data_IF_590059112243
#
_entry.id   IF_590059112243
#
_cell.length_a   1.000
_cell.length_b   1.000
_cell.length_c   1.000
_cell.angle_alpha   90.00
_cell.angle_beta   90.00
_cell.angle_gamma   90.00
#
_symmetry.space_group_name_H-M   'P 1'
#
loop_
_entity.id
_entity.type
_entity.pdbx_description
1 polymer ?
#
# COMPACT_ATOMS: atom_id res chain seq x y z
N UNK A 1 -5.99 -16.66 21.85
CA UNK A 1 -6.44 -15.66 20.53
C UNK A 1 -4.98 -14.90 20.16
N UNK A 2 -4.87 -15.72 18.95
CA UNK A 2 -3.15 -15.30 18.37
C UNK A 2 -2.76 -14.24 18.10
N UNK A 3 -1.39 -13.57 18.32
CA UNK A 3 -1.03 -12.40 18.29
C UNK A 3 -1.07 -11.90 16.47
N UNK A 4 -1.08 -12.83 15.68
CA UNK A 4 -1.23 -12.47 14.35
C UNK A 4 -2.64 -11.77 13.97
N UNK A 5 -3.44 -11.95 15.38
CA UNK A 5 -4.83 -11.22 14.57
C UNK A 5 -4.58 -10.18 15.36
N UNK A 6 -4.38 -9.32 16.22
CA UNK A 6 -3.78 -8.07 17.01
C UNK A 6 -2.83 -7.44 15.80
N UNK A 7 -1.83 -7.95 15.02
CA UNK A 7 -0.82 -7.40 14.12
C UNK A 7 -1.58 -6.95 12.54
N UNK A 8 -3.20 -7.35 12.53
CA UNK A 8 -3.17 -7.46 11.12
C UNK A 8 -4.29 -6.39 11.62
N UNK A 9 -4.98 -6.10 12.56
CA UNK A 9 -5.52 -4.90 13.21
C UNK A 9 -4.67 -3.43 13.72
N UNK A 10 -3.29 -3.92 13.65
CA UNK A 10 -2.75 -2.35 14.06
C UNK A 10 -2.51 -1.73 12.58
N UNK A 11 -1.97 -2.79 11.95
CA UNK A 11 -1.91 -2.19 10.26
C UNK A 11 -2.95 -1.80 9.69
N UNK A 12 -4.83 -1.75 10.04
CA UNK A 12 -5.78 -1.49 9.27
C UNK A 12 -5.58 -0.48 10.00
N UNK A 13 -5.78 0.05 10.91
CA UNK A 13 -5.66 0.83 11.93
C UNK A 13 -4.69 2.22 11.92
N UNK A 14 -3.96 1.94 11.61
CA UNK A 14 -2.95 3.08 11.15
C UNK A 14 -2.59 3.23 10.07
N UNK A 15 -2.81 2.76 9.00
CA UNK A 15 -2.87 3.13 7.76
C UNK A 15 -4.38 4.05 7.27
N UNK A 16 -4.03 5.06 6.27
CA UNK A 16 -5.08 5.71 5.37
C UNK A 16 -6.15 4.58 5.27
N UNK A 17 -6.74 4.94 5.20
CA UNK A 17 -7.85 4.29 4.23
C UNK A 17 -7.41 3.47 2.53
N UNK A 18 -7.86 4.69 1.83
CA UNK A 18 -6.84 4.43 0.45
C UNK A 18 -5.57 3.99 0.51
N UNK A 19 -4.43 4.09 1.43
CA UNK A 19 -3.43 3.34 1.20
C UNK A 19 -3.63 1.93 2.11
N UNK A 20 -4.43 2.12 2.73
CA UNK A 20 -4.84 -0.06 2.95
C UNK A 20 -5.74 -0.25 1.53
N UNK A 21 -6.53 -0.20 1.26
CA UNK A 21 -7.06 -0.49 -0.05
C UNK A 21 -5.96 -0.52 -1.39
N UNK A 22 -4.94 0.34 -1.27
CA UNK A 22 -3.91 0.31 -2.84
C UNK A 22 -2.51 -0.82 -2.04
N UNK A 23 -2.67 -1.15 -0.68
CA UNK A 23 -1.82 -2.52 -0.15
C UNK A 23 -2.59 -3.82 -0.59
N UNK A 24 -3.80 -4.01 -0.38
CA UNK A 24 -5.03 -4.41 -0.63
C UNK A 24 -4.63 -5.72 -2.17
N UNK A 25 -4.61 -4.67 -3.38
CA UNK A 25 -4.71 -4.78 -4.22
C UNK A 25 -2.78 -4.67 -4.53
N UNK A 26 -2.23 -4.14 -4.25
CA UNK A 26 -0.88 -4.44 -4.01
C UNK A 26 -0.37 -5.92 -4.07
N UNK A 27 -1.13 -6.69 -2.85
CA UNK A 27 -0.92 -7.85 -2.19
C UNK A 27 -1.88 -8.94 -3.63
N UNK A 28 -3.03 -8.62 -3.77
CA UNK A 28 -3.89 -9.66 -4.81
C UNK A 28 -2.83 -9.83 -5.95
N UNK A 29 -2.18 -8.54 -6.54
CA UNK A 29 -1.14 -8.70 -7.64
C UNK A 29 -0.21 -9.85 -7.52
N UNK A 30 0.46 -9.38 -6.16
CA UNK A 30 1.52 -10.31 -6.12
C UNK A 30 1.50 -11.79 -5.57
N UNK A 31 0.13 -11.83 -5.00
CA UNK A 31 -0.20 -13.19 -4.22
C UNK A 31 0.38 -13.22 -2.45
N UNK A 32 0.22 -12.12 -2.34
CA UNK A 32 0.79 -11.59 -1.09
C UNK A 32 -0.27 -11.78 0.17
N UNK A 33 -0.49 -13.26 1.13
CA UNK A 33 -1.45 -13.41 2.00
C UNK A 33 -1.36 -12.28 3.24
N UNK A 34 -0.45 -12.04 2.85
CA UNK A 34 0.09 -10.99 4.94
C UNK A 34 0.52 -9.99 4.40
N UNK A 35 -0.34 -8.79 5.08
CA UNK A 35 -0.16 -7.79 5.45
C UNK A 35 1.22 -7.06 5.85
N UNK A 36 1.46 -7.72 6.95
CA UNK A 36 3.11 -7.67 6.97
C UNK A 36 4.05 -8.16 6.13
N UNK A 37 3.90 -9.29 5.34
CA UNK A 37 4.90 -9.34 4.44
C UNK A 37 4.65 -8.45 3.33
N UNK A 38 3.82 -7.79 2.75
CA UNK A 38 3.04 -6.77 1.68
C UNK A 38 4.33 -5.62 2.29
N UNK A 39 3.96 -5.15 3.50
CA UNK A 39 4.85 -3.98 4.64
C UNK A 39 6.20 -3.96 3.95
N UNK A 40 6.29 -5.32 4.63
CA UNK A 40 7.95 -5.39 4.39
C UNK A 40 8.28 -5.10 2.82
N UNK A 41 8.21 -5.89 1.98
CA UNK A 41 8.55 -5.70 0.71
C UNK A 41 8.17 -3.86 0.16
N UNK A 42 7.00 -3.73 0.43
CA UNK A 42 7.01 -1.82 0.31
C UNK A 42 7.88 -1.25 1.02
N UNK A 43 8.85 -1.53 1.99
CA UNK A 43 9.46 -0.53 2.64
C UNK A 43 10.62 -0.67 2.38
N UNK A 44 11.09 -2.55 1.62
CA UNK A 44 12.39 -2.33 1.07
C UNK A 44 12.72 -1.81 -0.45
N UNK A 45 11.52 -1.70 -0.96
CA UNK A 45 11.03 -0.75 -1.99
C UNK A 45 11.27 0.71 -2.38
N UNK A 46 10.60 1.36 -0.59
CA UNK A 46 11.00 3.00 -0.46
C UNK A 46 12.03 3.03 0.30
N UNK A 47 12.66 2.02 1.26
CA UNK A 47 13.99 2.49 1.87
C UNK A 47 14.98 2.43 1.11
N UNK A 48 15.25 1.08 0.57
CA UNK A 48 16.71 0.58 -0.13
C UNK A 48 16.37 0.60 -1.68
N UNK A 49 15.52 1.13 -2.21
CA UNK A 49 15.51 1.64 -3.49
C UNK A 49 14.93 0.25 -4.52
N UNK A 50 14.95 -0.96 -3.66
CA UNK A 50 14.54 -2.17 -4.39
C UNK A 50 13.92 -1.84 -5.45
N UNK A 51 14.11 -2.51 -6.59
CA UNK A 51 13.26 -2.10 -7.97
C UNK A 51 12.43 -2.81 -7.73
N UNK A 52 11.14 -2.71 -7.49
CA UNK A 52 9.50 -3.59 -7.98
C UNK A 52 8.56 -2.96 -9.08
N UNK A 53 8.56 -3.64 -9.70
CA UNK A 53 7.47 -2.84 -10.77
C UNK A 53 6.36 -2.53 -9.70
N UNK A 54 5.62 -1.60 -9.93
CA UNK A 54 4.62 -1.14 -9.32
C UNK A 54 3.36 -1.40 -10.10
N UNK A 55 2.59 -2.55 -9.64
CA UNK A 55 1.06 -2.60 -11.18
C UNK A 55 0.52 -1.44 -11.31
N UNK A 56 0.55 -1.86 -12.58
CA UNK A 56 -0.70 -0.53 -12.93
C UNK A 56 -2.18 -0.22 -12.30
N UNK A 57 -2.69 -1.33 -11.22
CA UNK A 57 -3.64 -1.41 -10.46
C UNK A 57 -3.52 -0.56 -9.37
N UNK A 58 -2.93 -0.53 -8.95
CA UNK A 58 -2.11 0.31 -7.90
C UNK A 58 -2.01 2.30 -7.99
N UNK A 59 -1.30 1.96 -8.89
CA UNK A 59 -1.24 3.68 -9.97
C UNK A 59 -2.64 4.10 -10.00
N UNK A 60 -3.80 3.68 -10.27
CA UNK A 60 -5.09 3.88 -9.55
C UNK A 60 -5.20 4.72 -8.79
N UNK A 61 -4.97 3.99 -7.57
CA UNK A 61 -5.20 4.60 -6.12
C UNK A 61 -4.15 6.00 -6.09
N UNK A 62 -3.18 6.19 -6.57
CA UNK A 62 -2.52 7.50 -6.16
C UNK A 62 -2.84 8.43 -7.25
N UNK A 63 -3.76 8.68 -8.28
CA UNK A 63 -4.18 9.50 -9.27
C UNK A 63 -4.87 10.56 -8.66
N UNK A 64 -6.31 9.80 -7.78
CA UNK A 64 -6.83 10.36 -6.73
C UNK A 64 -6.23 11.18 -5.89
N UNK A 65 -5.36 10.85 -5.46
CA UNK A 65 -4.32 12.04 -4.45
C UNK A 65 -3.72 13.28 -5.02
N UNK A 66 -3.86 13.73 -6.34
CA UNK A 66 -3.09 14.91 -7.27
C UNK A 66 -3.61 15.60 -8.28
N UNK A 67 -4.96 15.86 -7.87
CA UNK A 67 -5.28 16.90 -8.57
C UNK A 67 -5.98 18.05 -7.75
N UNK A 68 -4.49 18.83 -7.23
CA UNK A 68 -5.29 19.38 -6.85
C UNK A 68 -4.05 20.81 -7.66
N UNK A 69 -4.13 21.04 -9.19
CA UNK A 69 -3.36 21.57 -10.17
C UNK A 69 -3.63 23.44 -9.46
N UNK A 70 -3.38 23.76 -9.07
CA UNK A 70 -3.89 25.64 -9.13
C UNK A 70 -3.94 25.92 -10.80
N UNK A 71 -5.04 26.18 -10.71
CA UNK A 71 -5.33 27.15 -12.64
C UNK A 71 -4.80 28.33 -11.88
N UNK A 72 -3.69 28.64 -12.35
CA UNK A 72 -3.02 29.51 -13.09
C UNK A 72 -3.89 30.90 -14.17
N UNK A 73 -4.68 31.58 -14.40
CA UNK A 73 -5.36 32.38 -15.12
C UNK A 73 -4.40 33.35 -15.66
#
# INVERSE_FOLDING_TARGET
MTARAKHRNEVKTRLKDSTYDAMQIYKEVYGIESDSAALARLADVMLLGVVGILPGAVTGVSANSSQNVPQVR
#
